data_IF_440936682030
#
_entry.id   IF_440936682030
#
_cell.length_a   1.000
_cell.length_b   1.000
_cell.length_c   1.000
_cell.angle_alpha   90.00
_cell.angle_beta   90.00
_cell.angle_gamma   90.00
#
_symmetry.space_group_name_H-M   'P 1'
#
loop_
_entity.id
_entity.type
_entity.pdbx_description
1 polymer ?
#
# COMPACT_ATOMS: atom_id res chain seq x y z
N UNK A 1 0.01 2.18 -7.39
CA UNK A 1 -0.92 1.47 -8.91
C UNK A 1 1.02 1.34 -9.74
N UNK A 2 1.47 2.66 -10.19
CA UNK A 2 2.11 2.89 -11.41
C UNK A 2 3.81 1.72 -10.95
N UNK A 3 4.68 1.70 -9.43
CA UNK A 3 6.02 1.07 -9.27
C UNK A 3 5.04 -0.38 -9.16
N UNK A 4 3.86 -0.90 -8.31
CA UNK A 4 3.73 -2.33 -8.37
C UNK A 4 3.41 -2.73 -9.78
N UNK A 5 2.95 -1.70 -10.64
CA UNK A 5 2.91 -2.28 -12.43
C UNK A 5 3.79 -2.68 -12.87
N UNK A 6 4.88 -1.83 -12.74
CA UNK A 6 5.92 -2.11 -13.39
C UNK A 6 7.13 -3.04 -12.99
N UNK A 7 7.16 -3.31 -11.33
CA UNK A 7 7.55 -4.55 -10.80
C UNK A 7 7.38 -6.09 -11.57
N UNK A 8 5.86 -5.88 -11.69
CA UNK A 8 5.60 -7.26 -11.54
C UNK A 8 5.84 -7.50 -13.20
N UNK A 9 5.61 -6.38 -14.44
CA UNK A 9 6.10 -6.64 -15.64
C UNK A 9 7.79 -7.39 -15.75
N UNK A 10 8.24 -6.80 -14.92
CA UNK A 10 9.78 -6.61 -14.98
C UNK A 10 10.38 -8.24 -14.59
N UNK A 11 9.59 -8.70 -13.39
CA UNK A 11 9.39 -9.71 -12.45
C UNK A 11 8.94 -11.07 -13.77
N UNK A 12 7.46 -10.66 -14.20
CA UNK A 12 7.44 -11.69 -14.81
C UNK A 12 6.62 -11.18 -16.59
N UNK A 13 7.22 -11.35 -17.75
CA UNK A 13 6.32 -10.80 -18.74
C UNK A 13 5.44 -11.55 -19.48
N UNK A 14 5.07 -13.11 -18.86
CA UNK A 14 4.33 -14.14 -19.78
C UNK A 14 2.82 -14.28 -18.78
N UNK A 15 2.26 -12.92 -18.03
CA UNK A 15 1.10 -13.11 -17.31
C UNK A 15 -0.14 -12.28 -18.08
N UNK A 16 -1.00 -13.33 -17.90
CA UNK A 16 -2.41 -12.69 -18.36
C UNK A 16 -3.10 -11.24 -17.60
N UNK A 17 -3.44 -10.60 -18.74
CA UNK A 17 -4.47 -9.48 -18.05
C UNK A 17 -5.10 -9.64 -16.71
N UNK A 18 -5.56 -10.92 -16.07
CA UNK A 18 -6.32 -11.23 -14.76
C UNK A 18 -5.10 -10.84 -13.78
N UNK A 19 -4.00 -12.02 -14.17
CA UNK A 19 -2.97 -12.50 -13.40
C UNK A 19 -2.11 -10.81 -12.98
N UNK A 20 -2.15 -10.24 -13.61
CA UNK A 20 -1.64 -8.84 -13.99
C UNK A 20 -2.19 -7.93 -12.48
N UNK A 21 -3.49 -7.72 -12.57
CA UNK A 21 -4.57 -6.96 -11.92
C UNK A 21 -4.49 -7.50 -10.66
N UNK A 22 -4.24 -8.93 -10.69
CA UNK A 22 -4.58 -9.63 -9.48
C UNK A 22 -3.16 -9.76 -8.50
N UNK A 23 -2.29 -9.49 -9.40
CA UNK A 23 -0.92 -9.59 -8.52
C UNK A 23 -0.78 -8.28 -7.88
N UNK A 24 -1.03 -6.90 -9.03
CA UNK A 24 -0.90 -5.85 -8.27
C UNK A 24 -1.84 -5.46 -7.19
N UNK A 25 -3.40 -5.61 -7.35
CA UNK A 25 -3.94 -5.71 -6.27
C UNK A 25 -3.19 -6.27 -5.01
N UNK A 26 -2.94 -7.48 -4.73
CA UNK A 26 -1.82 -8.20 -3.79
C UNK A 26 -0.86 -7.31 -2.89
N UNK A 27 0.10 -6.60 -4.02
CA UNK A 27 0.81 -5.94 -3.96
C UNK A 27 0.64 -4.51 -2.92
N UNK A 28 -0.36 -3.94 -3.95
CA UNK A 28 -1.06 -2.82 -3.35
C UNK A 28 -1.43 -2.98 -1.59
N UNK A 29 -2.16 -4.06 -1.56
CA UNK A 29 -3.15 -4.49 -0.44
C UNK A 29 -1.87 -4.49 1.04
N UNK A 30 -1.04 -5.33 0.58
CA UNK A 30 0.12 -5.84 1.02
C UNK A 30 0.72 -4.44 1.61
N UNK A 31 1.24 -3.70 0.69
CA UNK A 31 2.29 -2.21 1.08
C UNK A 31 0.87 -1.34 2.64
N UNK A 32 -0.43 -1.54 1.82
CA UNK A 32 -1.49 -0.71 2.91
C UNK A 32 -1.34 -1.72 4.14
N UNK A 33 -1.50 -2.49 3.81
CA UNK A 33 -1.32 -3.26 5.91
C UNK A 33 0.28 -3.33 6.65
N UNK A 34 1.43 -3.16 5.81
CA UNK A 34 2.80 -2.87 6.14
C UNK A 34 2.41 -1.18 6.84
N UNK A 35 2.35 -0.42 6.29
CA UNK A 35 1.67 0.97 6.50
C UNK A 35 1.43 1.73 7.39
N UNK A 36 -0.03 0.52 7.38
CA UNK A 36 -0.79 0.17 8.99
C UNK A 36 -0.06 -0.06 10.26
N UNK A 37 0.87 -1.37 9.80
CA UNK A 37 1.39 -1.63 10.99
C UNK A 37 2.59 -0.78 11.55
N UNK A 38 3.44 -0.26 10.23
CA UNK A 38 3.95 0.83 11.02
C UNK A 38 3.38 1.88 11.42
N UNK A 39 2.31 3.02 11.07
CA UNK A 39 1.52 3.57 11.70
C UNK A 39 1.14 3.49 13.14
N UNK A 40 0.48 2.22 13.40
CA UNK A 40 0.15 1.57 14.60
C UNK A 40 1.56 1.71 15.56
N UNK A 41 2.54 0.89 14.93
CA UNK A 41 3.98 0.69 15.99
C UNK A 41 4.02 2.53 16.56
N UNK A 42 4.32 3.29 15.46
CA UNK A 42 4.83 4.68 15.39
C UNK A 42 4.03 5.06 16.46
N UNK A 43 2.49 5.19 16.41
CA UNK A 43 1.64 5.25 17.61
C UNK A 43 2.16 5.37 19.15
N UNK A 44 2.07 3.60 19.12
CA UNK A 44 2.95 3.15 20.48
C UNK A 44 3.75 3.85 20.94
N UNK A 45 4.97 3.78 19.90
CA UNK A 45 6.27 4.26 20.41
C UNK A 45 6.40 6.30 21.28
N UNK A 46 5.74 6.86 20.12
CA UNK A 46 5.20 8.19 20.46
C UNK A 46 4.63 8.21 21.90
N UNK A 47 3.68 7.50 22.47
CA UNK A 47 3.21 7.69 23.88
C UNK A 47 3.68 6.75 24.94
N UNK A 48 4.64 6.00 24.23
CA UNK A 48 5.26 5.52 25.58
C UNK A 48 6.86 6.52 25.69
N UNK A 49 7.47 7.53 24.59
CA UNK A 49 8.00 8.50 24.42
C UNK A 49 7.31 9.58 25.52
N UNK A 50 5.89 10.24 24.99
CA UNK A 50 5.52 11.30 25.95
C UNK A 50 4.93 10.96 27.06
N UNK A 51 4.82 9.22 27.83
CA UNK A 51 4.80 9.25 28.71
C UNK A 51 6.26 9.77 29.56
N UNK A 52 7.51 9.44 29.03
CA UNK A 52 8.62 9.71 29.67
C UNK A 52 8.70 11.24 29.67
N UNK A 53 8.28 11.70 28.63
CA UNK A 53 8.27 13.61 28.88
C UNK A 53 7.41 14.01 29.79
N UNK A 54 6.36 13.39 30.13
CA UNK A 54 5.95 14.01 31.45
C UNK A 54 5.97 13.73 32.76
N UNK A 55 7.23 12.47 32.64
CA UNK A 55 7.05 12.10 33.99
C UNK A 55 8.44 13.12 34.16
N UNK A 56 9.57 13.48 33.44
CA UNK A 56 10.30 14.47 33.44
C UNK A 56 10.21 15.98 32.74
N UNK A 57 8.77 16.44 33.64
CA UNK A 57 8.24 17.69 33.81
C UNK A 57 8.29 18.43 32.36
N UNK A 58 8.21 17.53 31.27
CA UNK A 58 7.77 18.47 29.82
C UNK A 58 6.36 18.09 29.59
N UNK A 59 5.81 18.88 28.36
CA UNK A 59 5.05 18.57 27.96
C UNK A 59 4.71 17.80 26.64
N UNK A 60 3.81 16.98 26.41
CA UNK A 60 3.48 16.35 25.38
C UNK A 60 4.04 16.50 23.98
N UNK A 61 4.79 15.65 22.93
CA UNK A 61 4.08 16.07 21.44
C UNK A 61 3.51 15.74 20.70
N UNK A 62 2.61 16.54 20.04
CA UNK A 62 1.62 15.95 18.84
C UNK A 62 2.29 14.86 18.08
N UNK A 63 1.57 13.43 17.80
CA UNK A 63 2.06 12.44 16.63
C UNK A 63 2.03 13.20 15.10
N UNK A 64 2.28 12.83 14.29
CA UNK A 64 1.61 13.06 13.19
C UNK A 64 0.43 12.02 12.60
N UNK A 65 -0.58 12.78 12.17
CA UNK A 65 -1.80 11.72 11.97
C UNK A 65 -1.39 11.17 10.27
N UNK A 66 -1.32 10.39 10.17
CA UNK A 66 -1.19 9.43 9.08
C UNK A 66 -2.54 9.12 8.29
N UNK A 67 -3.09 9.97 7.02
CA UNK A 67 -4.54 9.25 7.18
C UNK A 67 -3.97 8.24 6.00
N UNK A 68 -4.37 7.29 5.94
CA UNK A 68 -4.05 5.94 5.11
C UNK A 68 -5.84 6.35 3.87
N UNK A 69 -5.09 7.30 2.82
CA UNK A 69 -5.59 6.85 1.81
C UNK A 69 -6.06 5.01 1.16
N UNK A 70 -7.70 5.49 0.77
CA UNK A 70 -8.51 4.11 0.99
C UNK A 70 -7.62 3.01 0.06
N UNK A 71 -7.98 1.73 0.49
CA UNK A 71 -7.38 0.74 -0.33
C UNK A 71 -7.77 1.02 -1.70
N UNK A 72 -6.78 0.99 -2.84
CA UNK A 72 -7.24 1.19 -4.46
C UNK A 72 -7.34 -0.37 -4.97
N UNK A 73 -8.48 -0.80 -5.10
CA UNK A 73 -8.78 -1.44 -6.11
C UNK A 73 -7.57 -1.35 -7.43
N UNK A 74 -7.09 -1.79 -7.90
CA UNK A 74 -6.14 -1.70 -9.86
C UNK A 74 -7.47 -2.12 -10.47
N UNK A 75 -7.85 -0.91 -11.44
CA UNK A 75 -8.71 -1.28 -12.64
C UNK A 75 -7.98 -1.07 -13.85
N UNK A 76 -8.82 -1.89 -15.26
CA UNK A 76 -8.16 -1.52 -16.64
C UNK A 76 -9.57 -1.30 -16.88
N UNK A 77 -9.74 -0.04 -17.76
CA UNK A 77 -10.67 0.37 -18.59
C UNK A 77 -10.20 0.07 -20.38
N UNK A 78 -11.46 -0.20 -21.19
CA UNK A 78 -10.98 -0.73 -22.28
C UNK A 78 -12.32 0.01 -23.40
N UNK A 79 -11.91 0.69 -24.36
CA UNK A 79 -13.05 0.99 -25.44
C UNK A 79 -13.69 -0.49 -25.70
N UNK A 80 -12.81 -1.31 -25.93
CA UNK A 80 -13.84 -2.91 -26.36
C UNK A 80 -13.75 -3.96 -25.17
N UNK A 81 -14.59 -5.17 -25.08
CA UNK A 81 -14.91 -5.66 -24.12
C UNK A 81 -13.54 -6.68 -23.79
N UNK A 82 -12.64 -6.82 -22.85
CA UNK A 82 -11.38 -7.33 -22.70
C UNK A 82 -11.52 -9.04 -22.46
N UNK A 83 -10.27 -8.99 -23.23
CA UNK A 83 -10.35 -10.51 -22.87
C UNK A 83 -9.09 -10.49 -21.92
N UNK A 84 -9.65 -11.46 -20.43
CA UNK A 84 -8.95 -11.07 -19.58
C UNK A 84 -7.94 -12.49 -19.40
N UNK A 85 -8.31 -13.49 -20.50
CA UNK A 85 -7.50 -14.86 -19.87
C UNK A 85 -6.02 -14.55 -21.33
N UNK A 86 -6.03 -13.59 -22.65
CA UNK A 86 -4.73 -12.61 -23.30
C UNK A 86 -3.71 -12.12 -22.30
N UNK A 87 -2.35 -12.78 -22.93
CA UNK A 87 -0.89 -12.35 -22.32
C UNK A 87 -1.39 -11.08 -22.48
N UNK A 88 -0.82 -9.92 -21.53
CA UNK A 88 -0.78 -8.94 -21.45
C UNK A 88 0.04 -8.23 -21.77
N UNK A 89 0.18 -7.41 -23.12
CA UNK A 89 1.28 -7.54 -23.84
C UNK A 89 1.26 -5.78 -23.98
N UNK A 90 2.23 -5.05 -22.92
CA UNK A 90 1.95 -3.70 -22.93
C UNK A 90 2.60 -2.70 -24.09
#
# INVERSE_FOLDING_TARGET
MTQYLVKILREKSDQTLREVLTLVSYDIYNSCLVLHERSRAYRKALDVYNRRLVLNGKGPVPGEQFEMYNFYDPEFSSFLPLDMDRLFNP
#
